data_IF_243080419938
#
_entry.id   IF_243080419938
#
_cell.length_a   1.000
_cell.length_b   1.000
_cell.length_c   1.000
_cell.angle_alpha   90.00
_cell.angle_beta   90.00
_cell.angle_gamma   90.00
#
_symmetry.space_group_name_H-M   'P 1'
#
loop_
_entity.id
_entity.type
_entity.pdbx_description
1 polymer ?
#
# COMPACT_ATOMS: atom_id res chain seq x y z
N UNK A 1 -3.16 -24.43 1.60
CA UNK A 1 -1.58 -23.13 1.91
C UNK A 1 -2.13 -22.09 0.74
N UNK A 2 -2.25 -20.57 1.36
CA UNK A 2 -2.81 -19.31 0.85
C UNK A 2 -1.38 -19.20 -0.16
N UNK A 3 -1.96 -18.90 -1.41
CA UNK A 3 -0.43 -18.72 -2.49
C UNK A 3 -1.33 -17.15 -2.70
N UNK A 4 -0.09 -15.98 -2.63
CA UNK A 4 -0.44 -14.53 -3.01
C UNK A 4 -0.38 -14.43 -4.32
N UNK A 5 -0.97 -13.38 -4.50
CA UNK A 5 -0.95 -12.93 -6.30
C UNK A 5 0.09 -12.60 -7.22
N UNK A 6 1.28 -11.98 -6.67
CA UNK A 6 2.46 -11.66 -6.65
C UNK A 6 3.06 -13.45 -6.66
N UNK A 7 2.73 -14.28 -6.14
CA UNK A 7 3.56 -15.67 -6.84
C UNK A 7 2.15 -16.58 -7.69
N UNK A 8 1.36 -16.36 -8.14
CA UNK A 8 0.53 -16.79 -8.74
C UNK A 8 0.79 -15.85 -10.40
N UNK A 9 0.82 -15.04 -10.01
CA UNK A 9 1.63 -14.00 -11.33
C UNK A 9 3.33 -14.38 -11.59
N UNK A 10 3.74 -15.06 -11.35
CA UNK A 10 5.25 -15.81 -11.49
C UNK A 10 4.94 -16.54 -12.84
N UNK A 11 6.01 -17.00 -13.47
CA UNK A 11 6.40 -18.01 -14.46
C UNK A 11 6.37 -18.82 -13.88
N UNK A 12 4.95 -19.98 -14.27
CA UNK A 12 4.86 -21.15 -13.81
C UNK A 12 4.07 -20.95 -12.01
N UNK A 13 3.87 -20.05 -11.73
CA UNK A 13 3.42 -19.82 -10.33
C UNK A 13 1.98 -20.67 -10.05
N UNK A 14 2.39 -21.29 -8.64
CA UNK A 14 1.36 -22.07 -8.16
C UNK A 14 -0.22 -21.28 -8.56
N UNK A 15 -0.89 -22.41 -8.47
CA UNK A 15 -2.75 -21.61 -8.67
C UNK A 15 -3.12 -21.70 -7.16
N UNK A 16 -3.93 -20.24 -7.75
CA UNK A 16 -4.49 -20.00 -6.05
C UNK A 16 -5.41 -21.02 -5.66
N UNK A 17 -5.68 -21.97 -4.58
CA UNK A 17 -6.56 -22.52 -4.20
C UNK A 17 -8.20 -21.76 -3.92
N UNK A 18 -8.98 -21.59 -4.45
CA UNK A 18 -10.27 -21.09 -4.08
C UNK A 18 -10.41 -21.24 -2.87
N UNK A 19 -10.81 -22.10 -2.08
CA UNK A 19 -11.91 -22.14 -1.25
C UNK A 19 -10.98 -21.50 0.16
N UNK A 20 -9.37 -21.74 0.21
CA UNK A 20 -8.99 -21.32 1.27
C UNK A 20 -8.46 -19.93 1.01
N UNK A 21 -8.53 -19.29 -0.52
CA UNK A 21 -8.30 -17.75 -0.78
C UNK A 21 -9.65 -17.34 -0.29
N UNK A 22 -11.08 -17.91 -1.18
CA UNK A 22 -12.38 -17.19 -0.55
C UNK A 22 -12.68 -17.18 0.82
N UNK A 23 -12.02 -17.90 1.66
CA UNK A 23 -11.86 -17.77 3.23
C UNK A 23 -11.59 -16.83 3.87
N UNK A 24 -10.11 -16.50 3.34
CA UNK A 24 -9.28 -15.62 3.50
C UNK A 24 -9.81 -14.20 3.44
N UNK A 25 -10.10 -14.12 2.05
CA UNK A 25 -10.77 -13.12 2.01
C UNK A 25 -12.02 -12.25 2.46
N UNK A 26 -13.06 -13.12 3.19
CA UNK A 26 -14.03 -13.24 3.60
C UNK A 26 -13.69 -12.84 5.55
N UNK A 27 -12.52 -13.79 5.94
CA UNK A 27 -11.95 -13.26 7.11
C UNK A 27 -11.43 -11.88 7.18
N UNK A 28 -11.11 -11.01 6.20
CA UNK A 28 -10.41 -9.68 5.96
C UNK A 28 -11.21 -8.78 6.23
N UNK A 29 -12.84 -9.04 4.96
CA UNK A 29 -13.70 -7.94 5.52
C UNK A 29 -14.26 -8.20 6.91
N UNK A 30 -14.59 -8.98 7.18
CA UNK A 30 -14.79 -9.05 8.86
C UNK A 30 -14.35 -8.57 9.63
N UNK A 31 -12.87 -8.40 9.40
CA UNK A 31 -12.04 -8.21 10.41
C UNK A 31 -11.68 -6.55 10.16
N UNK A 32 -12.00 -5.98 9.27
CA UNK A 32 -11.83 -4.86 8.65
C UNK A 32 -13.13 -4.31 9.40
N UNK A 33 -14.37 -4.98 8.69
CA UNK A 33 -15.86 -4.24 9.90
C UNK A 33 -16.20 -4.31 10.86
N UNK A 34 -14.84 -4.86 11.42
CA UNK A 34 -14.94 -4.75 12.76
C UNK A 34 -14.08 -3.50 13.32
N UNK A 35 -13.40 -2.83 12.52
CA UNK A 35 -12.87 -1.33 13.02
C UNK A 35 -11.67 -1.91 12.65
N UNK A 36 -10.69 -2.58 12.42
CA UNK A 36 -9.15 -3.08 12.12
C UNK A 36 -8.46 -1.54 11.35
N UNK A 37 -7.40 -1.47 11.83
CA UNK A 37 -6.46 -0.42 10.89
C UNK A 37 -6.05 -0.54 9.73
N UNK A 38 -5.91 -1.93 9.57
CA UNK A 38 -5.64 -2.50 8.25
C UNK A 38 -7.12 -2.13 6.86
N UNK A 39 -6.57 -2.66 5.69
CA UNK A 39 -6.75 -2.40 4.25
C UNK A 39 -7.82 -3.53 3.69
N UNK A 40 -8.84 -3.10 2.98
CA UNK A 40 -9.64 -4.37 2.41
C UNK A 40 -9.81 -4.19 1.14
N UNK A 41 -8.30 -4.14 0.45
CA UNK A 41 -8.02 -3.95 -0.66
C UNK A 41 -7.62 -4.98 -1.42
N UNK A 42 -7.43 -6.29 -0.77
CA UNK A 42 -6.66 -7.24 -0.65
C UNK A 42 -7.98 -8.41 -1.18
N UNK A 43 -8.28 -8.72 -0.45
CA UNK A 43 -10.04 -9.29 -1.28
C UNK A 43 -10.18 -9.35 -2.46
N UNK A 44 -10.92 -8.16 -2.59
CA UNK A 44 -11.51 -7.87 -4.19
C UNK A 44 -10.21 -8.47 -5.56
N UNK A 45 -9.18 -7.85 -5.03
CA UNK A 45 -7.88 -8.27 -6.15
C UNK A 45 -7.61 -9.69 -5.91
N UNK A 46 -7.77 -10.46 -4.86
CA UNK A 46 -7.65 -11.97 -4.79
C UNK A 46 -9.00 -12.55 -5.49
N UNK A 47 -10.32 -12.39 -5.32
CA UNK A 47 -11.39 -12.80 -5.77
C UNK A 47 -11.16 -12.38 -7.24
N UNK A 48 -10.80 -11.26 -7.74
CA UNK A 48 -10.61 -11.15 -9.22
C UNK A 48 -9.26 -11.70 -9.99
N UNK A 49 -8.43 -12.14 -9.45
CA UNK A 49 -7.33 -13.07 -9.57
C UNK A 49 -7.75 -14.77 -10.26
N UNK A 50 -8.50 -14.97 -8.83
CA UNK A 50 -8.99 -16.50 -8.82
C UNK A 50 -10.20 -16.54 -9.72
N UNK A 51 -10.91 -15.82 -9.88
CA UNK A 51 -11.72 -15.62 -11.57
C UNK A 51 -10.92 -15.60 -12.88
N UNK A 52 -10.21 -14.78 -12.84
CA UNK A 52 -9.40 -14.69 -14.06
C UNK A 52 -8.67 -15.63 -14.02
N UNK A 53 -8.07 -16.56 -13.11
CA UNK A 53 -6.95 -18.05 -12.98
C UNK A 53 -8.25 -18.93 -13.85
N UNK A 54 -9.53 -19.03 -13.45
CA UNK A 54 -10.36 -19.86 -13.87
C UNK A 54 -11.14 -20.28 -15.28
N UNK A 55 -11.00 -18.47 -15.71
CA UNK A 55 -11.42 -18.03 -17.29
C UNK A 55 -10.30 -18.39 -18.02
N UNK A 56 -9.12 -17.98 -18.03
CA UNK A 56 -8.17 -18.19 -18.32
C UNK A 56 -8.04 -19.88 -19.19
N UNK A 57 -7.84 -20.23 -17.69
CA UNK A 57 -7.68 -22.18 -18.02
C UNK A 57 -8.87 -22.34 -19.24
N UNK A 58 -10.18 -22.29 -18.42
CA UNK A 58 -11.03 -22.70 -19.31
C UNK A 58 -11.21 -22.13 -21.08
N UNK A 59 -10.26 -20.84 -20.91
CA UNK A 59 -10.08 -20.56 -22.84
C UNK A 59 -8.86 -21.08 -23.16
N UNK A 60 -8.11 -21.84 -22.40
CA UNK A 60 -7.01 -22.68 -23.08
C UNK A 60 -5.63 -21.85 -23.23
N UNK A 61 -5.79 -20.43 -22.21
CA UNK A 61 -4.39 -19.70 -22.56
C UNK A 61 -3.06 -19.97 -22.35
N UNK A 62 -2.30 -19.78 -23.08
CA UNK A 62 -0.99 -20.35 -22.84
C UNK A 62 -0.09 -19.14 -21.66
N UNK A 63 1.12 -19.75 -21.01
CA UNK A 63 0.76 -19.26 -19.80
C UNK A 63 1.61 -17.99 -19.57
N UNK A 64 2.34 -17.02 -20.57
CA UNK A 64 2.05 -15.45 -20.61
C UNK A 64 0.97 -14.65 -20.52
N UNK A 65 -0.35 -15.63 -21.10
CA UNK A 65 -1.43 -14.50 -21.59
C UNK A 65 -2.56 -14.92 -20.04
N UNK A 66 -2.24 -15.89 -19.75
CA UNK A 66 -3.13 -16.46 -18.13
C UNK A 66 -2.28 -15.23 -17.14
N UNK A 67 -1.15 -15.34 -16.77
CA UNK A 67 -0.55 -14.54 -16.24
C UNK A 67 -0.69 -12.84 -16.36
N UNK A 68 -0.60 -12.40 -17.82
CA UNK A 68 -1.93 -11.17 -18.06
C UNK A 68 -2.73 -11.13 -17.14
N UNK A 69 -3.58 -11.97 -17.42
CA UNK A 69 -4.92 -12.03 -17.28
C UNK A 69 -5.27 -12.31 -15.65
N UNK A 70 -4.83 -12.96 -14.77
CA UNK A 70 -4.72 -13.39 -13.24
C UNK A 70 -3.97 -11.76 -12.89
N UNK A 71 -3.35 -11.34 -13.14
CA UNK A 71 -2.68 -10.11 -12.65
C UNK A 71 -3.85 -9.00 -13.02
N UNK A 72 -4.22 -8.61 -14.44
CA UNK A 72 -5.73 -7.76 -15.07
C UNK A 72 -6.80 -8.18 -13.65
N UNK A 73 -6.98 -9.27 -13.94
CA UNK A 73 -7.90 -9.26 -12.67
C UNK A 73 -8.18 -9.28 -11.35
N UNK A 74 -6.85 -9.26 -10.88
CA UNK A 74 -6.26 -8.69 -9.45
C UNK A 74 -6.35 -6.77 -9.87
N UNK A 75 -6.09 -6.20 -10.93
CA UNK A 75 -5.92 -4.90 -10.98
C UNK A 75 -7.26 -4.42 -11.24
N UNK A 76 -8.29 -4.97 -11.56
CA UNK A 76 -9.80 -4.62 -12.07
C UNK A 76 -10.05 -5.25 -11.14
N UNK A 77 -9.98 -5.57 -9.92
CA UNK A 77 -10.25 -5.60 -8.50
C UNK A 77 -10.22 -4.39 -7.52
N UNK A 78 -8.90 -3.74 -7.85
CA UNK A 78 -8.72 -2.79 -7.40
C UNK A 78 -9.29 -1.73 -7.88
N UNK A 79 -9.55 -1.60 -8.93
CA UNK A 79 -10.28 -0.56 -9.51
C UNK A 79 -11.53 -0.53 -9.18
N UNK A 80 -12.37 -1.40 -9.12
CA UNK A 80 -13.89 -1.92 -8.59
C UNK A 80 -14.08 -1.38 -7.02
N UNK A 81 -12.93 -1.56 -6.23
CA UNK A 81 -13.18 -1.13 -5.01
C UNK A 81 -12.77 0.42 -4.59
N UNK A 82 -12.50 0.90 -5.65
CA UNK A 82 -11.61 2.02 -5.22
C UNK A 82 -12.17 3.49 -6.25
N UNK A 83 -13.35 3.07 -7.55
CA UNK A 83 -13.24 4.30 -8.30
C UNK A 83 -12.06 4.76 -8.89
N UNK A 84 -11.18 3.80 -9.37
CA UNK A 84 -9.54 3.97 -9.89
C UNK A 84 -9.37 3.20 -11.15
N UNK A 85 -10.10 3.30 -12.07
CA UNK A 85 -9.76 2.58 -13.57
C UNK A 85 -8.51 2.07 -14.22
N UNK A 86 -7.71 4.02 -14.14
CA UNK A 86 -6.43 3.95 -14.57
C UNK A 86 -5.24 3.71 -13.32
N UNK A 87 -5.72 3.53 -12.12
CA UNK A 87 -4.99 3.07 -11.04
C UNK A 87 -4.77 1.90 -10.99
N UNK A 88 -6.09 0.90 -10.74
CA UNK A 88 -6.10 -0.48 -11.31
C UNK A 88 -4.99 -1.15 -12.45
N UNK A 89 -4.89 -0.20 -13.58
CA UNK A 89 -4.31 -0.70 -14.81
C UNK A 89 -2.94 -0.10 -14.51
N UNK A 90 -2.46 0.76 -13.84
CA UNK A 90 -1.73 1.09 -13.41
C UNK A 90 -0.41 0.06 -12.47
N UNK A 91 -1.38 -0.55 -11.63
CA UNK A 91 -1.25 -1.04 -10.50
C UNK A 91 -0.62 -2.95 -11.05
N UNK A 92 -1.35 -2.52 -12.08
CA UNK A 92 -1.26 -4.28 -12.81
C UNK A 92 -0.07 -4.51 -13.30
N UNK A 93 0.30 -3.38 -14.27
CA UNK A 93 1.62 -3.20 -15.17
C UNK A 93 2.74 -2.96 -14.11
N UNK A 94 2.87 -2.10 -13.47
CA UNK A 94 3.99 -1.39 -12.37
C UNK A 94 3.89 -2.09 -11.28
N UNK A 95 3.22 -3.09 -11.11
CA UNK A 95 3.46 -4.11 -9.78
C UNK A 95 3.55 -5.23 -9.52
N UNK A 96 2.56 -6.05 -10.77
CA UNK A 96 1.97 -7.29 -10.72
C UNK A 96 3.27 -7.78 -11.89
N UNK A 97 3.16 -7.01 -12.74
CA UNK A 97 3.46 -7.54 -14.06
C UNK A 97 4.98 -6.87 -14.02
N UNK A 98 5.19 -5.80 -13.73
CA UNK A 98 6.74 -5.28 -13.84
C UNK A 98 6.80 -4.87 -15.17
N UNK A 99 6.05 -4.68 -16.22
CA UNK A 99 5.64 -4.81 -17.63
C UNK A 99 4.79 -3.68 -18.67
N UNK A 100 5.03 -3.00 -19.71
CA UNK A 100 4.46 -2.36 -20.33
C UNK A 100 4.20 -2.48 -21.59
N UNK A 101 3.94 -3.47 -22.32
CA UNK A 101 4.20 -3.92 -23.24
C UNK A 101 2.41 -4.28 -23.20
N UNK A 102 2.06 -3.80 -24.86
CA UNK A 102 1.09 -3.62 -25.41
C UNK A 102 0.23 -4.39 -25.33
N UNK A 103 0.41 -6.24 -25.21
CA UNK A 103 -0.19 -7.32 -25.18
C UNK A 103 -0.83 -7.24 -23.33
N UNK A 104 -0.18 -6.48 -22.23
CA UNK A 104 -0.24 -6.31 -21.41
C UNK A 104 -1.07 -4.97 -20.72
N UNK A 105 -1.08 -4.22 -21.83
CA UNK A 105 -1.58 -2.49 -21.20
C UNK A 105 -2.87 -2.46 -21.77
N UNK A 106 -3.46 -3.19 -22.74
CA UNK A 106 -4.32 -2.72 -23.74
C UNK A 106 -5.76 -3.48 -22.72
N UNK A 107 -5.55 -4.99 -22.29
CA UNK A 107 -6.44 -6.12 -21.18
C UNK A 107 -6.48 -5.47 -19.92
N UNK A 108 -5.10 -4.74 -18.99
CA UNK A 108 -4.92 -4.20 -17.68
C UNK A 108 -5.96 -2.83 -17.71
N UNK A 109 -5.51 -2.13 -18.71
CA UNK A 109 -7.01 -0.71 -18.79
C UNK A 109 -8.81 -1.49 -18.87
N UNK A 110 -8.74 -2.02 -20.73
CA UNK A 110 -10.30 -2.28 -20.76
C UNK A 110 -10.83 -3.21 -19.33
N UNK A 111 -10.02 -3.92 -18.94
CA UNK A 111 -10.44 -4.96 -17.67
C UNK A 111 -10.48 -4.03 -16.39
N UNK A 112 -9.96 -3.04 -15.86
CA UNK A 112 -10.13 -1.80 -15.14
C UNK A 112 -10.88 -0.85 -15.23
N UNK A 113 -11.00 -0.55 -16.75
CA UNK A 113 -12.45 -0.07 -17.06
C UNK A 113 -13.57 -0.66 -16.69
N UNK A 114 -13.99 -1.85 -17.19
CA UNK A 114 -14.79 -2.19 -16.98
C UNK A 114 -15.48 -2.73 -15.96
N UNK A 115 -14.28 -2.94 -15.11
CA UNK A 115 -14.86 -3.42 -13.55
C UNK A 115 -15.44 -2.27 -12.62
N UNK A 116 -14.62 -1.04 -13.28
CA UNK A 116 -15.35 0.70 -12.08
C UNK A 116 -16.79 0.52 -13.25
N UNK A 117 -16.82 0.45 -14.40
CA UNK A 117 -18.17 0.64 -14.72
C UNK A 117 -19.19 0.04 -14.18
N UNK A 118 -18.92 -1.25 -14.06
CA UNK A 118 -19.83 -2.29 -13.32
C UNK A 118 -20.37 -1.51 -12.19
N UNK A 119 -18.88 -1.15 -11.09
CA UNK A 119 -18.83 -0.87 -9.60
C UNK A 119 -20.37 0.73 -9.53
N UNK A 120 -20.17 1.24 -10.83
CA UNK A 120 -20.75 1.93 -10.40
C UNK A 120 -22.32 1.91 -10.61
N UNK A 121 -23.08 0.81 -11.19
CA UNK A 121 -24.16 0.51 -11.12
C UNK A 121 -24.84 0.21 -9.76
N UNK A 122 -24.05 -0.28 -8.57
CA UNK A 122 -24.50 -0.16 -7.12
C UNK A 122 -23.52 0.96 -6.24
N UNK A 123 -22.40 1.86 -6.62
CA UNK A 123 -22.09 2.42 -5.57
C UNK A 123 -21.65 3.80 -6.58
N UNK A 124 -22.34 4.00 -7.46
CA UNK A 124 -22.07 5.53 -8.35
C UNK A 124 -21.04 5.88 -8.75
N UNK A 125 -20.46 7.25 -9.33
CA UNK A 125 -19.22 7.42 -10.06
C UNK A 125 -19.25 8.36 -8.78
N UNK A 126 -18.60 8.53 -7.85
CA UNK A 126 -18.30 9.33 -6.91
C UNK A 126 -16.71 9.56 -6.73
N UNK A 127 -15.92 10.30 -6.16
CA UNK A 127 -14.78 10.54 -5.98
C UNK A 127 -14.48 9.78 -4.78
N UNK A 128 -13.58 9.39 -4.50
CA UNK A 128 -12.98 8.69 -3.09
C UNK A 128 -13.23 9.48 -1.76
N UNK A 129 -12.36 10.36 -1.94
CA UNK A 129 -12.13 11.94 -1.34
C UNK A 129 -12.58 12.74 -1.60
N UNK A 130 -13.23 13.79 -0.82
CA UNK A 130 -14.07 14.93 -1.19
C UNK A 130 -12.90 16.23 -1.04
N UNK A 131 -12.68 17.18 -1.49
CA UNK A 131 -11.34 17.99 -1.67
C UNK A 131 -12.39 19.35 -1.09
N UNK A 132 -11.62 20.75 -0.49
CA UNK A 132 -12.01 22.27 -0.83
C UNK A 132 -11.74 22.28 -2.17
N UNK A 133 -11.72 23.50 -2.49
CA UNK A 133 -11.28 24.20 -3.29
C UNK A 133 -9.83 24.38 -3.29
N UNK A 134 -8.94 23.81 -3.85
CA UNK A 134 -7.27 24.07 -3.74
C UNK A 134 -7.06 24.47 -5.28
N UNK A 135 -6.13 25.58 -4.46
CA UNK A 135 -4.83 26.06 -6.11
C UNK A 135 -3.92 25.93 -5.76
N UNK A 136 -3.26 25.65 -6.77
CA UNK A 136 -1.30 25.65 -6.77
C UNK A 136 -0.74 26.57 -6.59
N UNK A 137 0.07 26.13 -5.84
CA UNK A 137 1.14 27.43 -5.26
C UNK A 137 2.06 27.18 -5.17
N UNK A 138 3.23 28.55 -5.85
CA UNK A 138 5.08 27.69 -6.04
C UNK A 138 5.33 27.18 -5.23
N UNK A 139 5.27 27.60 -3.90
CA UNK A 139 5.52 27.35 -2.75
C UNK A 139 5.41 25.94 -2.23
N UNK A 140 4.24 25.69 -2.66
CA UNK A 140 3.60 23.71 -2.20
C UNK A 140 4.70 23.58 -3.10
N UNK A 141 5.20 23.48 -3.97
CA UNK A 141 5.90 23.09 -5.01
C UNK A 141 7.29 22.78 -4.84
N UNK A 142 7.75 24.14 -4.41
CA UNK A 142 9.43 24.07 -4.00
C UNK A 142 9.34 22.88 -2.31
N UNK A 143 8.19 23.34 -1.43
CA UNK A 143 7.85 21.67 -0.15
C UNK A 143 7.94 20.57 -0.84
N UNK A 144 7.79 20.63 -1.78
CA UNK A 144 7.61 18.91 -2.23
C UNK A 144 8.57 18.37 -2.79
N UNK A 145 9.54 19.35 -3.97
CA UNK A 145 10.97 19.05 -3.62
C UNK A 145 11.65 19.16 -2.51
N UNK A 146 11.57 19.61 -1.74
CA UNK A 146 12.56 19.51 -0.40
C UNK A 146 11.99 18.29 0.57
N UNK A 147 10.36 18.24 0.95
CA UNK A 147 10.31 17.04 1.66
C UNK A 147 10.03 15.64 1.24
N UNK A 148 9.68 15.06 -0.14
CA UNK A 148 9.57 14.60 -0.59
C UNK A 148 10.74 13.41 -0.36
N UNK A 149 12.50 13.23 0.04
CA UNK A 149 13.04 12.72 0.51
C UNK A 149 12.83 12.08 1.84
N UNK A 150 11.81 13.16 2.46
CA UNK A 150 11.46 12.48 3.84
C UNK A 150 10.16 11.62 3.89
N UNK A 151 9.07 11.87 3.31
CA UNK A 151 8.45 11.07 2.72
C UNK A 151 8.98 8.78 2.60
N UNK A 152 9.85 9.20 1.59
CA UNK A 152 10.99 8.32 1.41
C UNK A 152 11.43 7.35 2.70
N UNK A 153 12.01 8.53 3.50
CA UNK A 153 12.47 7.81 4.70
C UNK A 153 11.74 7.21 5.67
N UNK A 154 10.42 8.11 5.98
CA UNK A 154 9.53 7.70 6.69
C UNK A 154 8.49 6.30 6.48
N UNK A 155 8.96 6.28 5.06
CA UNK A 155 8.12 4.98 4.06
C UNK A 155 8.99 3.91 4.37
N UNK A 156 10.41 4.09 4.00
CA UNK A 156 11.37 2.66 4.88
C UNK A 156 11.16 2.48 5.90
N UNK A 157 11.19 3.33 7.06
CA UNK A 157 10.80 2.91 8.30
C UNK A 157 9.36 2.66 8.32
N UNK A 158 8.65 2.91 7.94
CA UNK A 158 7.23 1.96 7.95
C UNK A 158 7.46 0.47 7.19
N UNK A 159 7.85 0.45 6.33
CA UNK A 159 7.93 -0.53 5.26
C UNK A 159 8.35 -1.66 6.58
N UNK A 160 9.67 -1.18 7.19
CA UNK A 160 10.92 -2.19 7.84
C UNK A 160 10.19 -2.49 9.00
N UNK A 161 9.18 -1.76 9.80
CA UNK A 161 8.51 -1.89 10.86
C UNK A 161 7.32 -3.07 10.89
N UNK A 162 6.34 -2.75 9.57
CA UNK A 162 5.70 -3.61 9.54
C UNK A 162 5.57 -4.78 8.79
N UNK A 163 7.00 -5.05 7.98
CA UNK A 163 7.32 -6.56 7.81
C UNK A 163 8.29 -7.28 8.71
N UNK A 164 8.31 -6.23 10.52
CA UNK A 164 9.41 -7.09 11.42
C UNK A 164 8.36 -7.72 12.15
N UNK A 165 7.36 -6.19 12.54
CA UNK A 165 5.60 -7.05 12.78
C UNK A 165 4.97 -8.42 12.40
N UNK A 166 4.75 -8.53 11.17
CA UNK A 166 4.20 -9.39 10.75
C UNK A 166 5.08 -10.60 10.51
N UNK A 167 6.69 -10.64 10.57
CA UNK A 167 7.37 -11.74 10.89
C UNK A 167 7.51 -12.58 12.05
N UNK A 168 7.09 -11.07 13.04
CA UNK A 168 7.03 -11.70 14.62
C UNK A 168 5.65 -12.14 15.57
N UNK A 169 4.73 -12.12 14.05
CA UNK A 169 3.46 -12.52 14.60
C UNK A 169 3.50 -13.35 15.40
N UNK A 170 2.66 -14.40 16.24
CA UNK A 170 2.84 -15.80 16.69
C UNK A 170 1.83 -16.58 15.76
N UNK A 171 2.66 -17.96 15.91
CA UNK A 171 1.53 -19.03 14.73
C UNK A 171 0.98 -19.82 16.04
N UNK A 172 1.29 -19.84 17.01
CA UNK A 172 0.59 -20.62 18.41
C UNK A 172 -0.49 -20.20 18.99
N UNK A 173 -0.87 -20.51 20.11
CA UNK A 173 -1.96 -19.88 20.55
C UNK A 173 -1.59 -18.75 21.32
N UNK A 174 -0.42 -18.09 21.16
CA UNK A 174 -0.10 -17.07 22.21
C UNK A 174 -1.45 -16.30 20.38
N UNK A 175 -1.51 -16.37 19.28
CA UNK A 175 -2.01 -15.66 18.67
C UNK A 175 -3.55 -14.75 18.93
N UNK A 176 -4.18 -16.21 19.70
CA UNK A 176 -5.30 -15.76 19.98
C UNK A 176 -5.29 -14.48 21.04
N UNK A 177 -4.57 -14.64 22.19
CA UNK A 177 -4.46 -14.00 23.30
C UNK A 177 -4.00 -12.78 23.07
N UNK A 178 -3.26 -12.60 22.04
CA UNK A 178 -2.45 -11.00 21.75
C UNK A 178 -3.29 -10.21 21.10
N UNK A 179 -4.66 -11.40 20.02
CA UNK A 179 -5.78 -10.37 19.57
C UNK A 179 -6.36 -9.72 20.59
N UNK A 180 -6.67 -10.69 21.47
CA UNK A 180 -7.58 -10.46 22.61
C UNK A 180 -6.92 -9.50 23.60
N UNK A 181 -6.07 -8.57 23.73
CA UNK A 181 -5.35 -7.71 24.27
C UNK A 181 -5.31 -6.46 23.11
N UNK A 182 -4.59 -6.73 21.87
CA UNK A 182 -4.36 -5.59 20.99
C UNK A 182 -5.92 -5.01 20.45
N UNK A 183 -6.74 -5.72 19.93
CA UNK A 183 -7.95 -5.24 19.47
C UNK A 183 -8.80 -4.33 20.23
N UNK A 184 -9.08 -5.06 21.76
CA UNK A 184 -9.80 -4.47 22.84
C UNK A 184 -8.88 -2.83 22.93
N UNK A 185 -7.62 -3.13 22.58
CA UNK A 185 -6.79 -1.59 22.98
C UNK A 185 -7.14 -0.37 22.20
N UNK A 186 -6.83 -0.93 21.06
CA UNK A 186 -7.03 -0.24 19.60
C UNK A 186 -8.76 -0.03 20.11
N UNK A 187 -9.72 -0.39 20.48
CA UNK A 187 -11.06 -0.47 20.58
C UNK A 187 -11.08 1.15 21.68
N UNK A 188 -10.37 0.55 22.95
CA UNK A 188 -10.08 1.75 23.94
C UNK A 188 -9.32 2.65 23.10
N UNK A 189 -8.80 3.16 22.80
CA UNK A 189 -7.96 3.97 21.68
C UNK A 189 -8.65 4.69 21.35
N UNK A 190 -9.85 4.11 20.22
CA UNK A 190 -10.95 4.87 19.35
C UNK A 190 -11.60 5.95 20.71
N UNK A 191 -12.06 5.25 21.60
CA UNK A 191 -12.76 6.16 22.51
C UNK A 191 -12.27 7.55 22.33
N UNK A 192 -11.07 8.10 22.89
CA UNK A 192 -10.76 8.98 22.99
C UNK A 192 -10.40 9.29 21.55
N UNK A 193 -9.95 8.55 20.46
CA UNK A 193 -9.63 8.85 19.10
C UNK A 193 -10.10 8.26 17.76
N UNK A 194 -11.58 8.65 18.20
CA UNK A 194 -12.12 8.20 17.10
C UNK A 194 -12.33 7.54 15.68
N UNK A 195 -11.20 8.60 15.52
CA UNK A 195 -10.62 8.38 13.78
C UNK A 195 -9.86 7.24 13.57
N UNK A 196 -9.25 7.11 14.62
CA UNK A 196 -8.10 5.62 14.40
C UNK A 196 -8.96 4.62 14.24
N UNK A 197 -10.42 4.40 14.37
CA UNK A 197 -11.09 2.83 13.76
C UNK A 197 -11.22 3.19 12.11
N UNK A 198 -11.04 1.58 11.53
CA UNK A 198 -10.97 1.40 10.28
C UNK A 198 -9.70 1.86 9.61
N UNK A 199 -9.69 1.59 8.21
CA UNK A 199 -8.82 1.43 7.28
C UNK A 199 -7.96 2.33 7.59
N UNK A 200 -8.05 3.95 7.49
CA UNK A 200 -8.15 5.46 7.61
C UNK A 200 -8.41 6.18 6.51
N UNK A 201 -9.75 5.77 5.66
CA UNK A 201 -10.17 6.74 4.71
C UNK A 201 -10.96 7.88 5.65
N UNK A 202 -11.52 7.95 6.97
CA UNK A 202 -11.67 8.64 7.67
C UNK A 202 -10.64 9.50 8.03
N UNK A 203 -9.89 9.03 8.15
CA UNK A 203 -8.64 10.10 8.76
C UNK A 203 -7.81 10.45 7.43
N UNK A 204 -7.56 10.47 6.40
CA UNK A 204 -7.63 10.70 4.72
C UNK A 204 -8.45 11.90 4.73
N UNK A 205 -9.32 11.52 4.78
CA UNK A 205 -10.50 11.81 4.35
C UNK A 205 -10.88 13.77 5.36
N UNK A 206 -10.34 13.45 6.37
CA UNK A 206 -10.70 14.56 7.32
C UNK A 206 -9.13 15.53 7.30
N UNK A 207 -8.11 15.00 6.86
CA UNK A 207 -6.68 15.89 6.25
C UNK A 207 -7.04 16.23 5.31
N UNK A 208 -7.47 15.73 4.24
CA UNK A 208 -8.33 16.42 2.79
C UNK A 208 -9.26 17.46 3.04
N UNK A 209 -10.33 17.56 3.69
CA UNK A 209 -10.79 18.55 4.38
C UNK A 209 -9.88 19.89 4.88
N UNK A 210 -9.42 19.61 5.38
CA UNK A 210 -8.45 20.80 6.44
C UNK A 210 -9.11 20.86 8.08
N UNK A 211 -9.10 19.53 8.12
CA UNK A 211 -10.34 19.70 9.37
C UNK A 211 -9.34 18.79 10.66
N UNK A 212 -8.27 18.53 10.60
CA UNK A 212 -6.91 18.11 11.09
C UNK A 212 -6.58 19.32 11.60
N UNK A 213 -6.39 19.37 12.57
CA UNK A 213 -5.20 20.44 13.86
C UNK A 213 -3.90 20.19 13.88
N UNK A 214 -2.70 20.56 13.55
CA UNK A 214 -1.66 20.23 14.10
C UNK A 214 -1.10 19.01 15.20
N UNK A 215 -1.41 19.09 16.40
CA UNK A 215 -1.68 18.37 17.20
C UNK A 215 -2.62 16.96 17.50
N UNK A 216 -3.52 17.50 16.88
CA UNK A 216 -4.42 16.25 16.30
C UNK A 216 -3.56 15.14 15.28
N UNK A 217 -2.83 15.65 14.29
CA UNK A 217 -2.64 15.17 13.45
C UNK A 217 -1.51 14.38 13.42
N UNK A 218 -0.46 14.90 14.61
CA UNK A 218 0.79 14.50 15.47
C UNK A 218 0.31 13.25 15.99
N UNK A 219 -0.72 13.33 17.30
CA UNK A 219 -1.38 12.31 17.83
C UNK A 219 -1.72 11.23 16.90
N UNK A 220 -2.27 11.18 15.69
CA UNK A 220 -2.97 10.24 14.66
C UNK A 220 -1.68 9.85 14.28
N UNK A 221 -0.89 10.41 13.72
CA UNK A 221 0.47 10.14 13.40
C UNK A 221 1.01 9.02 13.57
N UNK A 222 1.24 9.40 14.76
CA UNK A 222 1.85 7.89 16.03
C UNK A 222 0.94 7.24 16.54
N UNK A 223 0.11 7.21 16.56
CA UNK A 223 -0.91 6.52 17.42
C UNK A 223 -1.50 5.56 16.09
N UNK A 224 -1.43 6.20 14.82
CA UNK A 224 -2.23 5.25 14.07
C UNK A 224 -1.13 4.12 13.33
N UNK A 225 0.35 4.34 13.50
CA UNK A 225 1.63 3.84 13.46
C UNK A 225 1.85 2.70 14.07
N UNK A 226 1.37 2.96 15.56
CA UNK A 226 1.60 1.53 16.48
C UNK A 226 0.20 1.17 16.37
N UNK A 227 -0.77 1.16 15.87
CA UNK A 227 -2.22 0.72 15.58
C UNK A 227 -1.86 -0.42 14.75
N UNK A 228 -1.26 0.23 13.78
CA UNK A 228 -0.88 -0.77 12.37
C UNK A 228 0.09 -1.65 12.67
N UNK A 229 1.15 -1.54 13.40
CA UNK A 229 2.24 -2.59 14.29
C UNK A 229 1.23 -3.39 14.99
N UNK A 230 0.85 -2.86 16.37
CA UNK A 230 0.24 -4.20 16.84
C UNK A 230 -0.79 -5.05 16.33
N UNK A 231 -1.74 -4.69 14.74
CA UNK A 231 -2.47 -5.35 14.21
C UNK A 231 -1.62 -5.94 13.45
N UNK A 232 -1.09 -6.14 12.87
CA UNK A 232 0.43 -6.67 12.20
C UNK A 232 0.88 -7.81 12.76
N UNK A 233 1.04 -7.64 14.19
CA UNK A 233 2.08 -8.07 15.26
C UNK A 233 0.92 -9.13 15.98
N UNK A 234 -0.25 -8.88 16.49
CA UNK A 234 -1.14 -10.02 16.43
C UNK A 234 -1.70 -10.54 15.35
N UNK A 235 -1.49 -10.36 13.96
CA UNK A 235 -1.30 -11.59 13.17
C UNK A 235 -2.78 -11.44 12.21
N UNK A 236 -3.03 -9.92 12.01
CA UNK A 236 -3.79 -9.14 11.25
C UNK A 236 -3.66 -9.32 9.89
N UNK A 237 -4.55 -9.96 8.96
CA UNK A 237 -4.13 -9.81 7.41
C UNK A 237 -4.91 -8.55 6.87
N UNK A 238 -4.64 -8.12 5.77
CA UNK A 238 -5.11 -7.00 5.23
C UNK A 238 -4.28 -5.84 4.27
N UNK A 239 -4.65 -4.82 3.82
CA UNK A 239 -3.90 -4.08 2.98
C UNK A 239 -3.23 -2.99 4.12
N UNK A 240 -2.47 -2.68 3.28
CA UNK A 240 -1.60 -1.39 3.84
C UNK A 240 -2.10 0.11 2.80
N UNK A 241 -2.81 -0.11 1.78
CA UNK A 241 -2.92 1.00 0.37
C UNK A 241 -3.50 2.29 1.65
N UNK A 242 -4.88 1.65 1.85
CA UNK A 242 -5.27 3.13 2.14
C UNK A 242 -4.63 3.45 4.19
N UNK A 243 -4.05 2.65 4.82
CA UNK A 243 -3.30 2.61 5.57
C UNK A 243 -2.19 3.58 5.42
N UNK A 244 -0.95 3.62 4.64
CA UNK A 244 -0.12 4.31 4.08
C UNK A 244 -0.61 5.65 3.43
N UNK A 245 -1.35 5.71 2.83
CA UNK A 245 -1.95 7.05 2.20
C UNK A 245 -2.19 7.79 3.53
N UNK A 246 -3.23 7.20 4.69
CA UNK A 246 -3.37 8.05 5.70
C UNK A 246 -2.40 8.69 6.18
N UNK A 247 -1.10 7.53 6.89
CA UNK A 247 0.13 7.79 6.99
C UNK A 247 0.59 9.16 6.47
N UNK A 248 0.65 9.00 5.32
CA UNK A 248 1.28 9.84 4.49
C UNK A 248 1.08 11.34 4.47
N UNK A 249 -0.82 11.11 4.51
CA UNK A 249 -1.38 12.67 4.66
C UNK A 249 -1.13 13.03 6.36
N UNK A 250 -0.85 12.22 6.85
CA UNK A 250 -0.99 12.88 8.14
C UNK A 250 0.13 14.15 8.47
N UNK A 251 1.98 13.06 8.09
CA UNK A 251 3.12 13.70 8.09
C UNK A 251 2.99 14.67 7.22
N UNK A 252 1.93 14.91 5.93
CA UNK A 252 2.01 16.12 5.30
C UNK A 252 1.41 17.14 5.40
N UNK A 253 0.43 16.87 6.39
CA UNK A 253 0.11 17.95 7.53
C UNK A 253 1.07 18.41 8.47
N UNK A 254 1.77 17.78 9.01
CA UNK A 254 2.78 17.80 9.99
C UNK A 254 3.80 18.75 9.61
N UNK A 255 4.24 18.57 8.36
CA UNK A 255 5.41 18.63 7.97
C UNK A 255 5.04 20.16 7.20
N UNK A 256 3.69 20.31 6.78
CA UNK A 256 3.52 21.25 5.79
C UNK A 256 3.00 22.43 6.84
N UNK A 257 2.15 22.00 8.15
CA UNK A 257 2.28 23.03 9.12
C UNK A 257 3.50 23.79 9.90
N UNK A 258 4.53 22.95 9.86
CA UNK A 258 5.79 23.80 10.31
C UNK A 258 6.07 24.51 8.67
N UNK A 259 6.30 24.22 7.48
CA UNK A 259 6.29 24.97 6.80
C UNK A 259 5.86 26.75 6.71
N UNK A 260 4.38 25.98 6.77
CA UNK A 260 3.00 27.21 6.65
C UNK A 260 3.48 28.30 7.84
N UNK A 261 4.52 27.89 8.79
CA UNK A 261 4.78 29.12 9.83
C UNK A 261 6.09 30.21 8.82
N UNK A 262 7.00 29.60 8.15
CA UNK A 262 7.68 30.48 7.52
C UNK A 262 7.66 30.70 5.78
N UNK A 263 6.39 29.95 5.33
CA UNK A 263 5.68 30.41 4.05
C UNK A 263 4.35 29.80 3.70
N UNK A 264 3.71 30.64 4.39
CA UNK A 264 1.67 30.89 4.35
C UNK A 264 1.74 30.49 2.75
N UNK A 265 1.42 29.30 1.76
CA UNK A 265 1.15 29.73 0.71
C UNK A 265 -0.34 28.61 0.11
N UNK A 266 -0.37 27.55 0.67
CA UNK A 266 -1.49 26.63 0.23
C UNK A 266 -1.89 26.15 1.53
N UNK A 267 -3.56 25.74 1.73
CA UNK A 267 -3.77 25.03 2.74
C UNK A 267 -3.77 23.85 3.03
N UNK A 268 -3.53 23.07 4.20
CA UNK A 268 -3.12 21.97 5.22
C UNK A 268 -2.92 20.65 4.13
N UNK A 269 -4.60 20.44 3.56
CA UNK A 269 -5.03 19.91 2.89
C UNK A 269 -3.99 19.17 1.28
N UNK A 270 -3.50 20.19 0.56
CA UNK A 270 -2.72 20.29 -0.34
C UNK A 270 -1.75 19.63 0.03
N UNK A 271 -0.48 19.88 1.38
CA UNK A 271 0.19 19.62 2.13
C UNK A 271 -0.03 17.73 2.11
N UNK A 272 -1.10 17.53 2.51
CA UNK A 272 -1.54 16.32 3.43
C UNK A 272 -1.34 15.35 1.13
N UNK A 273 -2.49 15.37 0.74
CA UNK A 273 -2.11 15.28 -0.78
C UNK A 273 -0.77 14.65 -1.09
N UNK A 274 -0.09 15.92 -1.57
CA UNK A 274 1.42 15.44 -1.91
C UNK A 274 2.08 14.12 -0.73
N UNK A 275 2.01 14.61 0.36
CA UNK A 275 2.37 13.74 1.48
C UNK A 275 1.81 11.89 1.26
N UNK A 276 0.85 12.22 0.59
CA UNK A 276 0.22 10.67 0.50
C UNK A 276 0.45 10.22 -0.40
N UNK A 277 0.44 10.74 -1.27
CA UNK A 277 1.41 10.88 -2.88
C UNK A 277 2.79 9.76 -2.72
N UNK A 278 3.84 10.83 -1.61
CA UNK A 278 4.70 10.79 -1.59
C UNK A 278 5.17 9.61 -0.76
N UNK A 279 4.75 9.17 0.41
CA UNK A 279 4.46 8.32 1.16
C UNK A 279 4.18 6.84 0.61
N UNK A 280 3.00 6.98 -0.14
CA UNK A 280 2.39 5.73 -0.59
C UNK A 280 3.23 5.23 -1.70
N UNK A 281 3.68 6.06 -2.72
CA UNK A 281 4.75 5.14 -3.39
C UNK A 281 6.40 4.68 -3.17
N UNK A 282 6.33 5.35 -2.24
CA UNK A 282 7.68 4.44 -1.28
C UNK A 282 6.77 3.22 -0.30
N UNK A 283 6.05 3.55 0.25
CA UNK A 283 5.83 2.42 0.75
C UNK A 283 5.24 1.06 0.38
N UNK A 284 4.52 1.37 -1.19
CA UNK A 284 4.04 0.16 -1.51
C UNK A 284 5.16 -0.31 -2.99
N UNK A 285 6.12 0.77 -2.95
CA UNK A 285 6.97 0.39 -4.51
C UNK A 285 6.03 0.58 -5.51
N UNK A 286 5.25 1.46 -6.26
CA UNK A 286 4.19 2.18 -7.18
C UNK A 286 4.51 3.37 -7.55
N UNK A 287 5.33 3.97 -8.06
CA UNK A 287 5.84 5.52 -7.78
C UNK A 287 4.15 6.09 -9.05
N UNK A 288 4.51 5.70 -9.75
CA UNK A 288 3.32 5.68 -11.20
C UNK A 288 1.90 5.66 -11.00
N UNK A 289 1.53 4.48 -10.25
CA UNK A 289 0.39 3.60 -9.43
C UNK A 289 -0.01 5.05 -8.59
N UNK A 290 0.89 5.38 -7.52
CA UNK A 290 0.47 6.17 -6.48
C UNK A 290 0.14 7.59 -6.94
N UNK A 291 0.66 8.20 -7.97
CA UNK A 291 0.66 9.10 -8.27
C UNK A 291 -1.21 9.48 -9.00
N UNK A 292 -1.56 8.26 -9.87
CA UNK A 292 -2.22 8.36 -10.69
C UNK A 292 -3.33 7.82 -9.33
N UNK A 293 -3.52 7.10 -8.54
CA UNK A 293 -4.09 7.18 -7.70
C UNK A 293 -5.15 8.14 -6.71
N UNK A 294 -3.78 9.11 -6.35
CA UNK A 294 -4.22 9.74 -5.46
C UNK A 294 -5.05 11.13 -6.93
N UNK A 295 -4.50 11.31 -8.07
CA UNK A 295 -5.57 12.36 -8.67
C UNK A 295 -7.22 10.92 -9.22
N UNK A 296 -7.62 9.88 -8.91
CA UNK A 296 -8.65 9.18 -9.34
C UNK A 296 -9.22 8.94 -7.82
N UNK A 297 -8.50 9.11 -6.98
CA UNK A 297 -9.07 9.31 -5.53
C UNK A 297 -9.85 10.78 -5.12
N UNK A 298 -9.48 11.75 -5.39
CA UNK A 298 -9.57 13.16 -4.87
C UNK A 298 -10.01 13.64 -5.95
N UNK A 299 -9.92 13.51 -7.64
CA UNK A 299 -10.24 14.36 -8.71
C UNK A 299 -9.82 15.67 -8.95
N UNK A 300 -8.49 15.93 -8.27
CA UNK A 300 -7.75 17.19 -8.04
C UNK A 300 -7.56 17.42 -9.22
N UNK A 301 -7.66 18.79 -9.80
CA UNK A 301 -6.69 19.72 -10.88
C UNK A 301 -5.65 19.01 -11.05
N UNK A 302 -5.39 19.42 -12.70
CA UNK A 302 -4.04 18.42 -13.31
C UNK A 302 -2.85 19.14 -12.99
N UNK A 303 -2.93 20.03 -12.39
CA UNK A 303 -1.85 21.61 -12.08
C UNK A 303 -1.12 21.09 -10.47
N UNK A 304 -2.09 19.27 -9.55
CA UNK A 304 -1.04 19.43 -8.56
C UNK A 304 -0.21 17.70 -9.13
N UNK A 305 -0.25 17.41 -10.64
CA UNK A 305 0.66 16.47 -11.00
C UNK A 305 1.81 17.25 -10.86
N UNK A 306 2.20 18.68 -10.81
CA UNK A 306 3.69 19.13 -10.28
C UNK A 306 4.32 18.68 -8.86
N UNK A 307 3.71 19.38 -7.85
CA UNK A 307 3.98 18.92 -6.76
C UNK A 307 3.94 17.28 -6.07
N UNK A 308 3.29 17.03 -6.66
CA UNK A 308 2.75 15.13 -6.26
C UNK A 308 4.26 14.56 -6.84
N UNK A 309 4.34 14.53 -8.47
CA UNK A 309 5.35 14.39 -9.07
C UNK A 309 7.00 14.41 -8.66
N UNK A 310 7.46 15.51 -8.08
CA UNK A 310 8.26 15.91 -7.36
C UNK A 310 8.60 15.03 -5.85
N UNK A 311 7.52 15.13 -5.09
CA UNK A 311 7.32 15.00 -3.82
C UNK A 311 7.65 13.04 -4.13
N UNK A 312 6.99 12.50 -5.35
CA UNK A 312 7.45 10.91 -5.47
C UNK A 312 8.60 10.76 -6.17
N UNK A 313 8.85 11.44 -6.70
CA UNK A 313 10.48 11.48 -7.49
C UNK A 313 11.55 11.44 -6.12
N UNK A 314 11.34 12.51 -5.07
CA UNK A 314 12.47 12.81 -3.70
C UNK A 314 11.89 11.39 -3.00
N UNK A 315 10.98 10.97 -2.80
CA UNK A 315 10.77 9.97 -2.05
C UNK A 315 10.93 8.48 -2.41
N UNK A 316 11.07 8.07 -3.81
CA UNK A 316 11.23 6.90 -4.35
C UNK A 316 12.82 6.78 -4.01
N UNK A 317 13.28 8.02 -4.47
CA UNK A 317 14.65 7.71 -4.57
C UNK A 317 15.63 7.47 -3.28
N UNK A 318 14.80 8.43 -2.07
CA UNK A 318 15.90 8.08 -0.87
C UNK A 318 15.28 6.70 -0.54
N UNK A 319 13.83 6.25 -0.48
CA UNK A 319 13.64 5.23 -0.44
C UNK A 319 14.45 3.81 -0.68
N UNK A 320 14.60 3.96 -2.30
CA UNK A 320 15.67 3.10 -2.79
C UNK A 320 16.88 2.72 -1.90
N UNK A 321 17.65 4.58 -2.22
CA UNK A 321 19.02 4.33 -1.34
C UNK A 321 18.88 3.55 -0.25
N UNK A 322 18.11 3.99 0.88
CA UNK A 322 18.38 3.12 1.98
C UNK A 322 17.99 1.63 1.82
N UNK A 323 17.34 1.57 0.53
CA UNK A 323 17.20 -0.02 0.89
C UNK A 323 18.34 -0.85 0.27
N UNK A 324 18.98 -0.16 -0.85
CA UNK A 324 20.45 -0.41 -1.23
C UNK A 324 21.19 -0.50 0.02
N UNK A 325 21.45 0.46 0.77
CA UNK A 325 22.74 0.42 2.31
C UNK A 325 21.89 -0.77 3.22
N UNK A 326 20.99 -0.71 3.45
CA UNK A 326 20.54 -2.42 4.07
C UNK A 326 20.97 -2.96 3.38
N UNK A 327 20.86 -3.64 2.34
CA UNK A 327 21.28 -4.98 1.61
C UNK A 327 22.35 -5.46 1.45
N UNK A 328 23.39 -4.36 1.37
CA UNK A 328 25.15 -4.04 1.34
C UNK A 328 25.11 -4.10 3.20
N UNK A 329 24.68 -3.68 3.75
CA UNK A 329 24.92 -3.78 5.02
C UNK A 329 24.60 -5.35 6.00
N UNK A 330 24.02 -6.42 5.25
CA UNK A 330 23.85 -7.64 5.44
C UNK A 330 25.08 -8.50 4.89
N UNK A 331 26.10 -9.22 5.86
CA UNK A 331 27.37 -9.75 5.55
C UNK A 331 26.30 -10.83 4.65
N UNK A 332 26.97 -10.70 3.32
CA UNK A 332 27.08 -11.15 2.16
C UNK A 332 27.49 -12.85 2.37
N UNK A 333 26.56 -13.83 2.22
CA UNK A 333 26.68 -15.37 2.63
C UNK A 333 27.93 -16.27 2.11
N UNK A 334 28.76 -15.00 1.47
CA UNK A 334 30.21 -15.16 1.03
C UNK A 334 30.71 -15.27 1.74
N UNK A 335 30.84 -14.36 2.78
CA UNK A 335 31.97 -14.08 4.16
C UNK A 335 32.26 -14.91 5.17
N UNK A 336 31.47 -15.92 5.41
CA UNK A 336 30.79 -17.00 6.07
C UNK A 336 31.96 -18.68 5.55
N UNK A 337 32.33 -18.17 4.06
CA UNK A 337 33.33 -19.52 4.15
C UNK A 337 34.49 -19.41 3.81
N UNK A 338 35.61 -18.27 4.99
CA UNK A 338 36.61 -18.24 4.86
C UNK A 338 36.86 -18.06 6.47
N UNK A 339 36.61 -19.30 7.27
CA UNK A 339 37.47 -19.14 8.32
C UNK A 339 37.78 -20.96 8.20
N UNK A 340 38.81 -20.95 8.12
CA UNK A 340 40.16 -22.66 8.07
C UNK A 340 39.35 -23.85 6.85
N UNK A 341 40.56 -23.65 6.04
CA UNK A 341 41.41 -24.97 5.48
C UNK A 341 42.70 -25.25 6.28
N UNK A 342 42.20 -26.47 7.13
CA UNK A 342 43.23 -27.50 6.77
C UNK A 342 43.52 -27.78 8.50
N UNK A 343 43.13 -28.83 9.25
CA UNK A 343 44.03 -29.90 9.38
C UNK A 343 43.67 -31.78 9.81
N UNK A 344 44.25 -32.47 9.65
CA UNK A 344 44.36 -33.87 10.40
C UNK A 344 42.96 -35.17 9.32
N UNK A 345 44.13 -35.45 8.83
CA UNK A 345 43.67 -37.32 8.47
C UNK A 345 42.61 -37.86 8.02
N UNK A 346 43.18 -38.19 7.03
CA UNK A 346 43.06 -40.11 6.37
C UNK A 346 41.86 -41.15 7.40
N UNK A 347 41.11 -41.75 6.64
CA UNK A 347 41.21 -43.12 6.47
C UNK A 347 39.78 -43.24 7.12
N UNK A 348 38.87 -44.38 6.99
CA UNK A 348 39.24 -45.46 5.96
C UNK A 348 37.46 -45.86 5.57
N UNK A 349 37.12 -46.02 4.45
CA UNK A 349 36.15 -47.21 4.22
C UNK A 349 34.95 -47.80 5.46
N UNK A 350 33.99 -47.78 4.74
CA UNK A 350 32.58 -48.46 4.91
C UNK A 350 31.59 -47.57 4.43
#
# INVERSE_FOLDING_TARGET
>A
PLVSISQAVRENGPRMPFLSTFVHDLLQIVTVALGSPLGREVAPRELGAIFATQLSERAGLGPEYKRIMIACGAGAGLAAVYNVPLGGALFTLEVLLQSFEFSAVIPAIATSAIATGVAWLGLGNTPQYRLPPLVLSHSLVVWSILIGPVFGLAAYVFVQATRAARAHAPKDWHLPALCAVVFPAIGLLAIFFPQLLGNGKSIAQAGFENDIALHLAAALLLLRFIIILGALRAGAAGGLLTPGMSLGGLLGIVLGSFWHYGAPSAPLAAFAIVGSAGFLASSMKMPLTAIVLILEFTRIGHDFLIPISFAVAGSYSVFHLCMQRNAGRKPSSAAVAEIEPGMLTSEVVH
#
